data_IF_069979064757
#
_entry.id   IF_069979064757
#
_cell.length_a   1.000
_cell.length_b   1.000
_cell.length_c   1.000
_cell.angle_alpha   90.00
_cell.angle_beta   90.00
_cell.angle_gamma   90.00
#
_symmetry.space_group_name_H-M   'P 1'
#
loop_
_entity.id
_entity.type
_entity.pdbx_description
1 polymer ?
#
# COMPACT_ATOMS: atom_id res chain seq x y z
N UNK A 1 -9.14 -11.20 -0.16
CA UNK A 1 -10.44 -10.53 -1.09
C UNK A 1 -10.08 -9.19 -1.39
N UNK A 2 -9.65 -8.07 -0.46
CA UNK A 2 -8.84 -6.75 -1.21
C UNK A 2 -7.92 -6.34 -1.81
N UNK A 3 -7.02 -7.10 -1.76
CA UNK A 3 -5.41 -6.76 -2.65
C UNK A 3 -5.99 -7.87 -4.01
N UNK A 4 -7.08 -8.53 -3.87
CA UNK A 4 -7.33 -9.20 -5.19
C UNK A 4 -8.34 -8.74 -6.30
N UNK A 5 -8.92 -7.20 -5.30
CA UNK A 5 -9.35 -6.48 -6.20
C UNK A 5 -8.92 -5.10 -6.88
N UNK A 6 -7.57 -5.30 -6.26
CA UNK A 6 -7.00 -3.68 -6.35
C UNK A 6 -5.26 -4.22 -7.12
N UNK A 7 -5.46 -5.42 -7.84
CA UNK A 7 -3.99 -6.29 -8.41
C UNK A 7 -3.16 -5.50 -8.87
N UNK A 8 -3.95 -4.89 -9.81
CA UNK A 8 -3.51 -3.97 -11.16
C UNK A 8 -2.63 -2.49 -10.40
N UNK A 9 -3.57 -2.10 -9.67
CA UNK A 9 -2.61 -0.69 -9.28
C UNK A 9 -1.23 -0.77 -7.88
N UNK A 10 -1.70 -2.17 -7.13
CA UNK A 10 -1.18 -2.95 -6.33
C UNK A 10 0.20 -3.16 -7.18
N UNK A 11 0.37 -3.81 -8.58
CA UNK A 11 1.57 -4.01 -8.75
C UNK A 11 2.09 -2.65 -9.19
N UNK A 12 1.49 -2.15 -9.71
CA UNK A 12 1.95 -0.19 -10.11
C UNK A 12 2.93 0.10 -8.93
N UNK A 13 2.50 0.00 -7.88
CA UNK A 13 2.84 -0.23 -6.45
C UNK A 13 4.48 -0.48 -5.88
N UNK A 14 4.05 -1.86 -6.45
CA UNK A 14 5.41 -2.72 -6.03
C UNK A 14 6.42 -2.88 -7.25
N UNK A 15 6.10 -1.93 -8.38
CA UNK A 15 7.09 -1.63 -9.50
C UNK A 15 7.84 -0.45 -9.06
N UNK A 16 7.31 0.19 -8.70
CA UNK A 16 7.73 1.54 -7.84
C UNK A 16 8.93 1.20 -6.83
N UNK A 17 8.27 0.71 -5.86
CA UNK A 17 9.12 0.17 -4.84
C UNK A 17 10.50 -0.48 -5.10
N UNK A 18 10.31 -1.44 -5.89
CA UNK A 18 11.52 -1.96 -6.21
C UNK A 18 12.34 -1.18 -7.15
N UNK A 19 12.10 0.03 -7.92
CA UNK A 19 12.65 0.86 -8.84
C UNK A 19 13.58 2.02 -7.81
N UNK A 20 12.40 2.01 -6.99
CA UNK A 20 12.69 3.13 -5.57
C UNK A 20 14.23 2.72 -4.70
N UNK A 21 14.06 1.38 -4.59
CA UNK A 21 15.22 0.31 -3.53
C UNK A 21 16.72 0.52 -4.59
N UNK A 22 15.76 0.21 -6.12
CA UNK A 22 17.53 -0.02 -6.93
C UNK A 22 18.05 1.15 -7.10
N UNK A 23 17.67 2.42 -7.34
CA UNK A 23 18.12 4.05 -7.29
C UNK A 23 18.09 4.80 -6.46
N UNK A 24 18.13 4.18 -5.13
CA UNK A 24 18.14 4.99 -4.46
C UNK A 24 18.83 4.28 -3.10
N UNK A 25 19.24 4.97 -2.08
CA UNK A 25 19.83 3.79 -0.73
C UNK A 25 18.55 3.99 0.52
N UNK A 26 17.34 3.19 -0.33
CA UNK A 26 16.55 3.09 1.03
C UNK A 26 15.92 1.80 0.92
N UNK A 27 15.61 1.26 1.81
CA UNK A 27 14.81 -0.18 2.23
C UNK A 27 13.76 -0.38 2.90
N UNK A 28 12.88 -1.08 2.41
CA UNK A 28 11.58 -1.59 3.33
C UNK A 28 11.93 -2.59 4.24
N UNK A 29 10.88 -2.49 5.61
CA UNK A 29 10.50 -3.51 6.61
C UNK A 29 11.01 -5.31 6.31
N UNK A 30 12.01 -5.60 6.88
CA UNK A 30 12.90 -6.54 6.45
C UNK A 30 11.49 -7.55 6.60
N UNK A 31 11.67 -9.25 6.12
CA UNK A 31 10.65 -10.08 6.25
C UNK A 31 10.82 -10.13 7.70
N UNK A 32 11.73 -10.83 8.41
CA UNK A 32 11.66 -11.16 9.61
C UNK A 32 10.83 -10.36 10.74
N UNK A 33 11.36 -9.05 10.55
CA UNK A 33 10.38 -7.93 11.29
C UNK A 33 8.67 -7.99 10.97
N UNK A 34 8.57 -8.36 9.22
CA UNK A 34 6.96 -8.02 9.26
C UNK A 34 6.53 -9.74 10.21
N UNK A 35 7.19 -10.85 10.01
CA UNK A 35 6.40 -11.89 10.34
C UNK A 35 6.09 -11.86 11.90
N UNK A 36 6.83 -10.88 12.93
CA UNK A 36 6.89 -11.02 14.18
C UNK A 36 5.41 -9.87 14.70
N UNK A 37 5.02 -9.13 13.88
CA UNK A 37 3.91 -8.36 13.85
C UNK A 37 2.91 -8.60 13.10
N UNK A 38 1.71 -8.80 14.52
CA UNK A 38 0.17 -8.93 13.41
C UNK A 38 0.02 -7.97 12.94
N UNK A 39 0.08 -7.88 11.94
CA UNK A 39 -0.91 -6.38 11.36
C UNK A 39 -2.21 -7.44 10.36
N UNK A 40 -3.36 -6.51 10.85
CA UNK A 40 -4.93 -6.70 9.93
C UNK A 40 -4.87 -5.95 8.89
N UNK A 41 -4.27 -6.42 7.58
CA UNK A 41 -4.04 -5.60 6.05
C UNK A 41 -3.45 -6.53 5.09
N UNK A 42 -3.15 -5.85 4.03
CA UNK A 42 -2.08 -6.16 3.01
C UNK A 42 -0.69 -5.42 3.46
N UNK A 43 0.23 -6.22 3.62
CA UNK A 43 1.85 -6.00 4.33
C UNK A 43 2.57 -6.53 3.12
N UNK A 44 3.52 -5.34 2.73
CA UNK A 44 5.07 -5.84 2.06
C UNK A 44 5.57 -4.96 2.68
N UNK A 45 6.81 -5.40 2.59
CA UNK A 45 8.06 -4.62 2.59
C UNK A 45 8.19 -3.18 2.87
N UNK A 46 7.68 -2.70 1.76
CA UNK A 46 7.93 -1.53 1.60
C UNK A 46 6.59 -0.52 2.15
N UNK A 47 5.53 -1.18 2.30
CA UNK A 47 4.55 -0.78 2.51
C UNK A 47 2.78 -1.33 2.88
N UNK A 48 2.17 -0.73 3.75
CA UNK A 48 1.10 -1.80 4.70
C UNK A 48 -0.41 -0.93 4.01
N UNK A 49 -1.52 -2.15 3.24
CA UNK A 49 -2.52 -1.58 2.73
C UNK A 49 -3.70 -1.60 3.50
N UNK A 50 -4.56 -0.77 4.33
CA UNK A 50 -5.87 -0.69 4.89
C UNK A 50 -6.95 -0.16 3.97
N UNK A 51 -8.15 -1.01 4.14
CA UNK A 51 -9.38 -0.03 3.44
C UNK A 51 -9.86 0.64 5.29
N UNK A 52 -10.28 1.70 4.97
CA UNK A 52 -10.85 2.52 5.50
C UNK A 52 -12.22 3.24 5.29
N UNK A 53 -12.76 1.84 4.53
CA UNK A 53 -14.24 1.90 4.59
C UNK A 53 -15.08 2.09 5.91
N UNK A 54 -14.83 2.86 6.85
CA UNK A 54 -15.90 2.91 8.15
C UNK A 54 -17.40 3.51 7.24
N UNK A 55 -18.24 2.03 7.60
CA UNK A 55 -19.80 1.94 6.68
C UNK A 55 -19.98 0.84 5.86
N UNK A 56 -21.26 1.33 5.38
CA UNK A 56 -22.17 0.54 4.82
C UNK A 56 -21.78 -0.08 3.64
N UNK A 57 -20.68 0.33 2.92
CA UNK A 57 -19.70 0.01 1.86
C UNK A 57 -19.41 -1.48 2.16
N UNK A 58 -18.19 -1.18 3.33
CA UNK A 58 -17.65 -2.31 4.18
C UNK A 58 -18.71 -3.54 4.18
N UNK A 59 -19.76 -3.60 4.68
CA UNK A 59 -20.71 -4.46 5.11
C UNK A 59 -21.40 -4.94 3.85
N UNK A 60 -21.49 -4.57 2.66
CA UNK A 60 -22.05 -5.02 1.21
C UNK A 60 -20.89 -5.97 0.49
N UNK A 61 -19.56 -5.55 1.07
CA UNK A 61 -18.52 -6.68 0.09
C UNK A 61 -18.52 -7.49 1.11
N UNK A 62 -18.35 -7.75 2.81
CA UNK A 62 -18.50 -8.33 3.27
C UNK A 62 -19.38 -9.53 2.99
N UNK A 63 -21.04 -9.08 3.07
CA UNK A 63 -21.67 -9.81 2.43
C UNK A 63 -21.88 -10.43 1.45
N UNK A 64 -21.56 -10.09 0.56
CA UNK A 64 -20.87 -10.35 -0.93
C UNK A 64 -20.33 -11.83 -0.63
N UNK A 65 -19.18 -11.60 0.00
CA UNK A 65 -18.16 -12.76 -0.01
C UNK A 65 -18.83 -14.00 1.50
N UNK A 66 -19.21 -13.59 2.38
CA UNK A 66 -20.16 -14.37 3.26
C UNK A 66 -21.24 -14.91 2.62
N UNK A 67 -21.83 -14.57 1.36
CA UNK A 67 -23.31 -15.37 0.97
C UNK A 67 -22.23 -16.38 -0.39
N UNK A 68 -21.20 -15.97 -0.92
CA UNK A 68 -20.74 -16.48 -2.21
C UNK A 68 -19.22 -16.62 -1.87
N UNK A 69 -18.58 -17.51 -1.07
CA UNK A 69 -17.09 -17.90 -0.81
C UNK A 69 -16.80 -17.97 -2.28
N UNK A 70 -16.89 -18.71 -3.44
CA UNK A 70 -16.45 -18.92 -4.43
C UNK A 70 -16.44 -17.76 -5.34
N UNK A 71 -17.34 -16.80 -4.80
CA UNK A 71 -17.54 -15.58 -6.18
C UNK A 71 -15.78 -15.16 -6.59
N UNK A 72 -15.62 -14.65 -7.95
CA UNK A 72 -14.52 -14.58 -9.08
C UNK A 72 -14.07 -13.32 -8.28
N UNK A 73 -13.19 -12.82 -8.74
CA UNK A 73 -12.51 -11.84 -8.72
C UNK A 73 -12.80 -10.71 -9.84
N UNK A 74 -13.38 -11.60 -10.86
CA UNK A 74 -13.93 -10.41 -12.12
C UNK A 74 -15.41 -10.12 -11.44
N UNK A 75 -15.96 -10.96 -11.01
CA UNK A 75 -17.90 -10.78 -10.44
C UNK A 75 -17.57 -9.77 -9.51
N UNK A 76 -16.62 -9.73 -8.18
CA UNK A 76 -16.20 -8.30 -7.46
C UNK A 76 -15.82 -7.61 -7.44
N UNK A 77 -14.84 -7.15 -8.58
CA UNK A 77 -15.08 -5.71 -9.52
C UNK A 77 -16.01 -5.30 -10.29
N UNK A 78 -16.85 -6.20 -10.37
CA UNK A 78 -18.32 -5.25 -11.34
C UNK A 78 -18.98 -4.69 -9.96
N UNK A 79 -19.04 -5.76 -9.08
CA UNK A 79 -19.73 -4.69 -7.75
C UNK A 79 -18.88 -3.80 -7.14
N UNK A 80 -17.94 -3.03 -7.56
CA UNK A 80 -16.71 -2.29 -6.78
C UNK A 80 -15.97 -1.43 -7.87
N UNK A 81 -16.80 0.22 -8.16
CA UNK A 81 -16.82 0.80 -8.84
C UNK A 81 -15.28 1.72 -8.14
N UNK A 82 -13.87 1.76 -8.34
CA UNK A 82 -13.01 2.32 -7.62
C UNK A 82 -13.41 3.71 -7.62
N UNK A 83 -13.72 3.84 -8.92
CA UNK A 83 -13.83 5.53 -9.37
C UNK A 83 -14.79 6.38 -8.41
N UNK A 84 -15.93 5.33 -7.79
CA UNK A 84 -16.65 6.15 -6.53
C UNK A 84 -16.54 6.76 -5.37
N UNK A 85 -14.96 5.78 -5.35
CA UNK A 85 -13.59 5.72 -3.80
C UNK A 85 -13.41 6.95 -4.18
N UNK A 86 -13.79 7.98 -2.91
CA UNK A 86 -12.53 9.18 -2.19
C UNK A 86 -11.49 8.62 -1.46
N UNK A 87 -10.67 9.35 -1.33
CA UNK A 87 -9.07 9.36 -1.06
C UNK A 87 -8.92 8.27 0.33
N UNK A 88 -10.12 8.66 1.02
CA UNK A 88 -11.00 8.35 2.35
C UNK A 88 -10.96 7.03 2.35
N UNK A 89 -11.45 6.38 1.64
CA UNK A 89 -11.70 4.75 1.42
C UNK A 89 -10.50 4.00 1.50
N UNK A 90 -9.03 4.48 1.22
CA UNK A 90 -7.75 3.67 1.32
C UNK A 90 -6.86 4.40 1.82
N UNK A 91 -6.27 3.50 3.08
CA UNK A 91 -4.95 4.17 3.34
C UNK A 91 -4.01 3.60 3.05
N UNK A 92 -2.87 4.20 2.51
CA UNK A 92 -0.75 3.67 2.62
C UNK A 92 -0.32 4.10 3.23
N UNK A 93 0.11 3.01 3.98
CA UNK A 93 1.31 3.49 5.19
C UNK A 93 2.81 2.98 4.28
N UNK A 94 3.61 3.80 4.15
CA UNK A 94 4.53 3.58 3.59
C UNK A 94 5.89 3.68 4.36
N UNK A 95 6.48 3.19 4.89
CA UNK A 95 7.58 2.84 5.83
C UNK A 95 8.97 2.32 5.44
N UNK A 96 10.08 3.39 5.00
CA UNK A 96 11.26 3.26 4.97
C UNK A 96 12.16 3.48 5.63
N UNK A 97 13.83 2.99 5.21
CA UNK A 97 14.51 2.73 6.13
C UNK A 97 15.69 3.87 5.06
N UNK A 98 16.78 4.05 5.65
CA UNK A 98 18.14 4.70 4.53
C UNK A 98 18.77 2.94 4.91
N UNK A 99 19.41 2.73 3.89
CA UNK A 99 20.01 1.37 3.62
C UNK A 99 21.20 1.08 4.60
N UNK A 100 21.92 2.06 5.17
CA UNK A 100 23.07 2.49 6.06
C UNK A 100 22.77 2.56 7.23
N UNK A 101 23.30 2.11 8.23
CA UNK A 101 22.82 2.35 9.85
C UNK A 101 23.76 3.87 9.86
N UNK A 102 22.56 4.81 11.00
CA UNK A 102 22.71 5.90 11.39
C UNK A 102 23.07 7.20 10.18
N UNK A 103 22.61 6.53 9.39
CA UNK A 103 22.76 7.72 8.01
C UNK A 103 21.31 9.02 8.26
N UNK A 104 20.98 9.43 8.65
CA UNK A 104 20.11 10.63 8.56
C UNK A 104 19.15 10.41 7.40
N UNK A 105 17.98 10.03 7.56
CA UNK A 105 17.08 10.72 6.18
C UNK A 105 17.04 11.55 5.05
N UNK A 106 17.49 11.07 4.34
CA UNK A 106 17.50 12.17 2.97
C UNK A 106 16.11 12.87 2.36
N UNK A 107 16.43 14.35 3.01
CA UNK A 107 15.34 15.13 2.29
C UNK A 107 15.04 15.08 0.55
N UNK A 108 15.73 14.63 -0.21
CA UNK A 108 15.86 15.20 -1.34
C UNK A 108 15.04 13.84 -1.97
N UNK A 109 15.52 12.35 -1.47
CA UNK A 109 14.85 11.16 -1.69
C UNK A 109 13.35 11.20 -1.21
N UNK A 110 12.99 11.90 -0.11
CA UNK A 110 11.36 11.94 0.55
C UNK A 110 11.10 13.01 -0.27
N UNK A 111 11.42 14.19 -0.97
CA UNK A 111 10.46 14.72 -1.78
C UNK A 111 10.14 14.69 -2.91
N UNK A 112 11.40 13.35 -3.46
CA UNK A 112 11.21 12.67 -4.61
C UNK A 112 9.87 11.70 -4.98
N UNK A 113 9.92 10.98 -3.94
CA UNK A 113 8.72 10.03 -3.16
C UNK A 113 7.56 10.47 -3.44
N UNK A 114 7.37 11.60 -2.60
CA UNK A 114 6.15 12.34 -2.39
C UNK A 114 5.76 12.98 -3.95
N UNK A 115 6.36 13.54 -4.80
CA UNK A 115 6.42 14.02 -6.01
C UNK A 115 6.06 12.36 -7.02
N UNK A 116 6.73 11.22 -6.82
CA UNK A 116 6.40 10.37 -7.58
C UNK A 116 4.88 9.74 -7.39
N UNK A 117 4.71 10.14 -6.17
CA UNK A 117 3.39 9.37 -5.42
C UNK A 117 2.05 10.52 -6.21
N UNK A 118 2.58 11.61 -6.37
CA UNK A 118 1.25 13.03 -6.66
C UNK A 118 1.33 12.85 -8.15
N UNK A 119 2.61 12.67 -9.14
CA UNK A 119 2.09 12.84 -10.69
C UNK A 119 2.48 11.60 -11.22
N UNK A 120 3.01 10.41 -10.59
CA UNK A 120 2.87 8.98 -11.63
C UNK A 120 1.49 8.80 -11.77
N UNK A 121 1.00 8.05 -12.85
CA UNK A 121 -0.39 7.45 -13.32
C UNK A 121 -0.25 5.84 -12.93
N UNK A 122 -1.04 5.56 -12.57
CA UNK A 122 -1.87 4.01 -12.48
C UNK A 122 -1.39 4.19 -10.74
N UNK A 123 -1.23 4.92 -9.64
CA UNK A 123 -1.19 5.03 -8.16
C UNK A 123 -2.61 4.82 -8.02
N UNK A 124 -2.52 3.68 -6.90
CA UNK A 124 -4.38 3.94 -6.49
C UNK A 124 -4.46 5.12 -6.06
N UNK A 125 -5.83 5.22 -5.93
CA UNK A 125 -6.37 6.35 -5.23
C UNK A 125 -6.51 6.21 -3.66
N UNK A 126 -6.03 7.13 -2.70
CA UNK A 126 -5.87 7.18 -1.58
C UNK A 126 -5.08 7.99 -0.82
N UNK A 127 -5.36 7.37 0.15
CA UNK A 127 -4.55 8.53 1.75
C UNK A 127 -3.56 7.77 1.95
N UNK A 128 -2.28 8.85 1.49
CA UNK A 128 -0.70 8.19 2.02
C UNK A 128 0.11 8.59 3.00
N UNK A 129 0.70 7.87 3.95
CA UNK A 129 1.34 8.02 4.80
C UNK A 129 2.73 7.44 4.85
N UNK A 130 3.54 8.71 4.55
CA UNK A 130 4.75 8.10 3.82
C UNK A 130 5.95 8.59 5.26
N UNK A 131 6.80 7.49 5.52
CA UNK A 131 8.04 7.81 6.67
C UNK A 131 9.37 7.55 6.15
N UNK A 132 10.25 7.65 6.22
CA UNK A 132 11.60 7.81 5.92
C UNK A 132 12.42 7.68 7.12
N UNK A 133 13.12 6.69 7.73
CA UNK A 133 13.29 6.87 9.25
C UNK A 133 15.36 6.31 8.71
N UNK A 134 15.86 6.61 9.95
CA UNK A 134 17.27 5.78 10.01
C UNK A 134 17.06 4.66 10.01
N UNK A 135 18.49 3.98 10.13
CA UNK A 135 18.32 2.20 10.15
C UNK A 135 19.05 2.20 11.00
N UNK A 136 18.82 2.74 12.38
CA UNK A 136 19.60 2.69 13.70
C UNK A 136 19.50 1.02 14.53
N UNK A 137 18.45 0.28 14.05
CA UNK A 137 17.44 -1.13 14.40
C UNK A 137 18.85 -2.41 13.97
#
# INVERSE_FOLDING_TARGET
MLAMMMEEELKVLDEYFKELTENYPVVGIRQEAMNKVKKTGYTTPHYFFQFSLLGEKREIINALYLNNQEISKTELKEHFDFTEYGPESFAFAINLFMKEPGVEPDEEIFQQIISDIETREGFPRGSYTITLNDNKI
#
